data_IF_934741557308
#
_entry.id   IF_934741557308
#
_cell.length_a   1.000
_cell.length_b   1.000
_cell.length_c   1.000
_cell.angle_alpha   90.00
_cell.angle_beta   90.00
_cell.angle_gamma   90.00
#
_symmetry.space_group_name_H-M   'P 1'
#
loop_
_entity.id
_entity.type
_entity.pdbx_description
1 polymer ?
#
# COMPACT_ATOMS: atom_id res chain seq x y z
N UNK A 1 -5.62 12.69 21.46
CA UNK A 1 -3.99 12.14 21.96
C UNK A 1 -4.95 10.37 22.40
N UNK A 2 -5.52 9.74 22.60
CA UNK A 2 -5.54 8.26 22.53
C UNK A 2 -5.71 7.89 21.13
N UNK A 3 -6.74 8.52 20.58
CA UNK A 3 -7.22 8.13 19.37
C UNK A 3 -6.58 7.81 18.03
N UNK A 4 -5.63 9.11 18.20
CA UNK A 4 -4.68 9.53 17.21
C UNK A 4 -3.20 8.39 17.20
N UNK A 5 -2.82 7.76 18.66
CA UNK A 5 -1.81 6.85 18.80
C UNK A 5 -2.90 5.36 18.62
N UNK A 6 -4.13 5.45 18.08
CA UNK A 6 -4.98 4.23 17.38
C UNK A 6 -4.86 3.82 16.55
N UNK A 7 -4.94 5.00 15.43
CA UNK A 7 -4.83 5.21 14.02
C UNK A 7 -3.42 5.23 13.85
N UNK A 8 -2.67 5.40 14.60
CA UNK A 8 -0.92 5.10 13.93
C UNK A 8 -1.10 3.63 13.91
N UNK A 9 -1.24 2.90 14.85
CA UNK A 9 -1.53 1.26 14.85
C UNK A 9 -2.21 0.72 14.01
N UNK A 10 -2.85 1.10 13.29
CA UNK A 10 -3.49 0.47 11.85
C UNK A 10 -3.46 1.37 11.25
N UNK A 11 -2.27 1.71 10.55
CA UNK A 11 -1.74 2.32 9.64
C UNK A 11 -1.21 1.12 8.74
N UNK A 12 -1.63 0.29 8.37
CA UNK A 12 -1.44 -0.75 7.39
C UNK A 12 -2.93 -1.56 7.39
N UNK A 13 -2.58 -1.95 5.97
CA UNK A 13 -3.61 -2.68 5.27
C UNK A 13 -4.77 -2.20 4.95
N UNK A 14 -6.10 -2.63 4.61
CA UNK A 14 -7.31 -1.70 4.19
C UNK A 14 -7.31 -0.33 4.95
N UNK A 15 -7.07 -0.66 6.33
CA UNK A 15 -7.05 0.60 7.32
C UNK A 15 -6.29 1.86 6.97
N UNK A 16 -5.47 1.63 6.13
CA UNK A 16 -4.65 2.54 5.37
C UNK A 16 -4.69 3.24 4.30
N UNK A 17 -6.24 2.38 3.33
CA UNK A 17 -6.72 2.95 2.42
C UNK A 17 -7.97 3.90 2.89
N UNK A 18 -8.42 3.94 3.86
CA UNK A 18 -9.61 4.53 4.36
C UNK A 18 -8.98 5.45 5.03
N UNK A 19 -7.60 5.58 5.97
CA UNK A 19 -7.36 6.77 6.67
C UNK A 19 -6.59 7.85 5.08
N UNK A 20 -6.37 7.04 4.61
CA UNK A 20 -5.55 7.88 3.27
C UNK A 20 -6.81 8.59 2.06
N UNK A 21 -8.01 7.98 2.04
CA UNK A 21 -9.01 8.50 1.55
C UNK A 21 -9.56 9.82 2.26
N UNK A 22 -9.51 9.51 3.56
CA UNK A 22 -10.28 10.60 4.31
C UNK A 22 -9.62 11.52 4.91
N UNK A 23 -8.56 11.78 4.96
CA UNK A 23 -7.51 12.82 4.93
C UNK A 23 -7.19 13.70 3.63
N UNK A 24 -7.25 12.75 2.25
CA UNK A 24 -7.34 13.42 0.93
C UNK A 24 -8.57 13.70 0.46
N UNK A 25 -9.44 13.81 1.25
CA UNK A 25 -10.82 13.70 0.58
C UNK A 25 -10.87 14.64 0.09
N UNK A 26 -10.71 16.08 0.86
CA UNK A 26 -11.14 18.12 -0.07
C UNK A 26 -9.76 17.97 -1.07
N UNK A 27 -9.03 17.27 -1.17
CA UNK A 27 -7.64 18.00 -2.36
C UNK A 27 -7.43 16.66 -3.43
N UNK A 28 -8.66 15.36 -3.40
CA UNK A 28 -7.99 14.46 -3.85
C UNK A 28 -7.41 14.65 -5.66
N UNK A 29 -6.66 13.81 -6.11
CA UNK A 29 -5.81 14.03 -7.39
C UNK A 29 -6.32 12.82 -7.84
N UNK A 30 -6.33 12.84 -9.12
CA UNK A 30 -6.57 11.68 -10.00
C UNK A 30 -5.40 10.52 -9.55
N UNK A 31 -4.03 11.26 -9.90
CA UNK A 31 -3.05 10.29 -9.65
C UNK A 31 -3.12 9.81 -8.17
N UNK A 32 -3.77 10.19 -7.26
CA UNK A 32 -4.51 9.43 -5.56
C UNK A 32 -4.60 8.20 -6.02
N UNK A 33 -5.65 7.63 -7.40
CA UNK A 33 -6.19 6.15 -7.73
C UNK A 33 -4.81 5.33 -7.71
N UNK A 34 -3.98 5.65 -7.96
CA UNK A 34 -2.55 4.61 -8.28
C UNK A 34 -1.84 4.49 -6.77
N UNK A 35 -2.32 4.94 -5.99
CA UNK A 35 -1.64 4.54 -4.37
C UNK A 35 -3.00 3.97 -3.82
N UNK A 36 -3.95 3.98 -3.81
CA UNK A 36 -5.41 2.96 -4.15
C UNK A 36 -5.38 1.73 -4.66
N UNK A 37 -4.81 1.40 -5.65
CA UNK A 37 -4.59 0.25 -6.25
C UNK A 37 -3.40 0.03 -5.99
N UNK A 38 -1.80 0.61 -5.67
CA UNK A 38 -0.68 0.13 -5.01
C UNK A 38 -0.95 -0.58 -3.68
N UNK A 39 -1.85 0.11 -2.64
CA UNK A 39 -2.23 -0.34 -1.37
C UNK A 39 -3.20 -1.47 -1.60
N UNK A 40 -4.21 -1.68 -2.18
CA UNK A 40 -4.74 -2.80 -2.14
C UNK A 40 -3.77 -4.10 -2.54
N UNK A 41 -3.21 -3.66 -3.87
CA UNK A 41 -2.31 -4.81 -4.51
C UNK A 41 -1.19 -5.34 -3.33
N UNK A 42 -0.84 -4.38 -2.70
CA UNK A 42 0.65 -4.31 -1.69
C UNK A 42 0.20 -5.23 -0.55
N UNK A 43 -0.94 -4.93 0.36
CA UNK A 43 -1.78 -5.24 1.06
C UNK A 43 -1.89 -6.99 1.18
N UNK A 44 -2.21 -7.72 0.26
CA UNK A 44 -2.85 -9.03 -0.06
C UNK A 44 -1.24 -9.68 0.15
N UNK A 45 -0.26 -8.71 0.19
CA UNK A 45 1.16 -9.97 0.36
C UNK A 45 2.08 -9.40 1.07
N UNK A 46 1.08 -8.19 2.50
CA UNK A 46 2.15 -7.83 3.72
C UNK A 46 2.62 -9.20 4.49
N UNK A 47 1.50 -10.19 4.87
CA UNK A 47 1.36 -11.37 5.66
C UNK A 47 1.76 -12.91 4.48
N UNK A 48 1.69 -12.58 3.64
CA UNK A 48 2.05 -14.27 2.48
C UNK A 48 2.59 -14.38 2.23
N UNK A 49 3.85 -13.09 1.44
CA UNK A 49 4.84 -13.07 1.23
C UNK A 49 6.24 -13.52 2.80
N UNK A 50 6.15 -13.68 3.99
CA UNK A 50 6.65 -14.18 4.97
C UNK A 50 6.56 -15.48 5.40
N UNK A 51 4.88 -15.76 5.59
CA UNK A 51 4.74 -17.11 6.43
C UNK A 51 3.82 -17.64 5.63
N UNK A 52 3.85 -19.06 5.79
CA UNK A 52 2.93 -20.14 5.18
C UNK A 52 1.50 -19.58 5.49
N UNK A 53 0.60 -20.41 4.64
CA UNK A 53 -0.79 -19.85 4.59
C UNK A 53 -1.65 -21.30 4.04
N UNK A 54 -2.47 -21.29 4.62
CA UNK A 54 -3.64 -22.34 4.76
C UNK A 54 -4.66 -22.49 3.74
N UNK A 55 -4.61 -23.02 2.31
CA UNK A 55 -6.00 -22.34 1.51
C UNK A 55 -6.37 -23.65 0.97
N UNK A 56 -8.18 -24.02 1.09
CA UNK A 56 -8.32 -25.05 1.34
C UNK A 56 -8.01 -26.55 1.27
N UNK A 57 -7.09 -26.24 2.80
CA UNK A 57 -6.46 -27.63 2.96
C UNK A 57 -5.00 -28.19 2.78
N UNK A 58 -4.61 -27.24 2.14
CA UNK A 58 -3.51 -27.50 1.98
C UNK A 58 -2.20 -26.10 2.25
N UNK A 59 -1.16 -26.44 2.75
CA UNK A 59 -0.46 -25.33 3.19
C UNK A 59 0.46 -25.02 2.18
N UNK A 60 0.27 -23.23 1.62
CA UNK A 60 1.46 -23.28 0.84
C UNK A 60 2.12 -22.12 1.52
N UNK A 61 3.37 -22.74 0.58
CA UNK A 61 4.58 -21.67 0.79
C UNK A 61 4.54 -20.58 0.63
N UNK A 62 5.58 -19.33 0.98
CA UNK A 62 5.68 -17.99 0.55
C UNK A 62 6.27 -17.73 -1.16
N UNK A 63 6.64 -19.18 -1.41
CA UNK A 63 7.64 -19.12 -2.68
C UNK A 63 6.68 -19.68 -4.01
N UNK A 64 5.46 -20.25 -3.17
CA UNK A 64 4.40 -20.62 -4.06
C UNK A 64 3.27 -19.83 -4.23
N UNK A 65 3.27 -18.39 -2.94
CA UNK A 65 2.33 -17.50 -3.43
C UNK A 65 3.04 -16.54 -4.58
N UNK A 66 4.10 -16.08 -4.03
CA UNK A 66 4.72 -14.78 -4.73
C UNK A 66 6.14 -15.28 -5.67
N UNK A 67 4.79 -15.34 -6.90
CA UNK A 67 5.97 -15.62 -7.80
C UNK A 67 6.78 -14.69 -8.92
N UNK A 68 6.93 -14.53 -9.95
CA UNK A 68 7.88 -13.58 -10.54
C UNK A 68 6.94 -12.95 -10.74
N UNK A 69 5.81 -13.04 -11.82
CA UNK A 69 5.09 -12.07 -11.98
C UNK A 69 4.12 -11.45 -10.97
N UNK A 70 4.33 -11.65 -9.19
CA UNK A 70 3.72 -11.08 -8.69
C UNK A 70 4.83 -10.01 -8.31
N UNK A 71 5.88 -10.61 -8.02
CA UNK A 71 6.69 -9.85 -7.54
C UNK A 71 7.04 -8.50 -8.25
N UNK A 72 7.12 -8.32 -9.58
CA UNK A 72 7.35 -7.66 -10.76
C UNK A 72 6.40 -6.53 -10.95
N UNK A 73 4.98 -6.96 -10.80
CA UNK A 73 3.58 -6.16 -10.63
C UNK A 73 3.93 -5.45 -9.24
N UNK A 74 4.05 -6.01 -7.91
CA UNK A 74 4.47 -5.98 -6.88
C UNK A 74 5.49 -3.82 -6.82
N UNK A 75 6.49 -4.40 -8.01
CA UNK A 75 7.87 -3.26 -7.69
C UNK A 75 7.24 -2.32 -8.66
N UNK A 76 6.75 -2.34 -10.44
CA UNK A 76 5.91 -1.30 -10.70
C UNK A 76 5.37 -0.67 -9.87
N UNK A 77 3.99 -1.40 -9.18
CA UNK A 77 3.60 -0.71 -8.38
C UNK A 77 3.56 0.48 -7.35
N UNK A 78 4.47 -0.11 -6.19
CA UNK A 78 5.51 0.70 -5.32
C UNK A 78 5.97 1.78 -6.00
N UNK A 79 6.99 1.93 -7.41
CA UNK A 79 7.68 2.35 -8.12
C UNK A 79 6.75 3.50 -8.37
N UNK A 80 5.34 3.46 -8.78
CA UNK A 80 4.43 4.18 -9.33
C UNK A 80 3.72 5.00 -8.02
N UNK A 81 3.77 4.49 -6.96
CA UNK A 81 3.07 5.11 -5.49
C UNK A 81 4.22 5.84 -5.33
N UNK A 82 5.59 5.73 -5.19
CA UNK A 82 6.22 6.68 -5.08
C UNK A 82 6.82 8.01 -5.50
N UNK A 83 6.08 7.63 -7.01
CA UNK A 83 6.86 8.76 -7.80
C UNK A 83 5.23 9.83 -7.55
N UNK A 84 4.15 9.44 -7.62
CA UNK A 84 2.85 10.60 -7.45
C UNK A 84 3.00 10.83 -5.94
N UNK A 85 3.76 10.11 -4.54
CA UNK A 85 4.03 10.72 -3.62
C UNK A 85 4.95 11.94 -3.54
N UNK A 86 5.95 11.71 -4.45
CA UNK A 86 7.35 12.64 -4.54
C UNK A 86 6.92 13.77 -5.27
N UNK A 87 5.83 13.52 -6.33
CA UNK A 87 5.40 14.79 -7.17
C UNK A 87 4.46 15.55 -6.35
N UNK A 88 3.45 15.08 -5.36
CA UNK A 88 2.92 15.45 -4.37
C UNK A 88 3.29 16.95 -3.61
N UNK A 89 4.41 16.04 -2.65
CA UNK A 89 5.55 16.44 -2.04
C UNK A 89 6.18 17.59 -2.69
N UNK A 90 6.63 17.35 -4.11
CA UNK A 90 7.21 18.43 -4.32
C UNK A 90 6.81 19.54 -4.94
N UNK A 91 5.32 19.30 -5.49
CA UNK A 91 4.47 20.63 -5.99
C UNK A 91 3.68 21.67 -4.68
N UNK A 92 4.17 21.09 -3.31
CA UNK A 92 3.77 21.59 -1.96
C UNK A 92 5.12 22.55 -1.08
N UNK A 93 6.35 22.21 -2.51
CA UNK A 93 7.64 22.74 -1.92
C UNK A 93 7.84 21.97 -0.12
N UNK A 94 7.54 21.09 0.08
CA UNK A 94 8.09 19.82 1.28
C UNK A 94 9.07 19.41 0.92
N UNK A 95 9.67 18.89 -0.48
CA UNK A 95 10.73 18.22 -0.69
C UNK A 95 11.59 19.14 -2.34
N UNK A 96 12.84 19.65 -2.22
CA UNK A 96 13.50 20.24 -2.59
C UNK A 96 13.72 18.99 -3.82
N UNK A 97 13.35 19.47 -5.25
CA UNK A 97 13.81 18.12 -6.36
C UNK A 97 15.32 19.41 -6.50
#
# INVERSE_FOLDING_TARGET
MLEVRRRVVYNHGPGLIGIFAEVFESEWQQEFNHIIESLEYLTEYYTRARYPFLMRGEVLSPDEIVTKEVAERGIVLAEKAVEVVRDYLARRGVTSS
#
